data_IF_765307213991
#
_entry.id   IF_765307213991
#
_cell.length_a   1.000
_cell.length_b   1.000
_cell.length_c   1.000
_cell.angle_alpha   90.00
_cell.angle_beta   90.00
_cell.angle_gamma   90.00
#
_symmetry.space_group_name_H-M   'P 1'
#
loop_
_entity.id
_entity.type
_entity.pdbx_description
1 polymer ?
#
# COMPACT_ATOMS: atom_id res chain seq x y z
N UNK A 1 -30.97 22.79 4.68
CA UNK A 1 -32.25 22.29 5.60
C UNK A 1 -32.56 21.11 6.45
N UNK A 2 -32.94 21.48 7.45
CA UNK A 2 -33.26 20.13 8.70
C UNK A 2 -33.50 18.75 8.18
N UNK A 3 -32.81 17.54 7.89
CA UNK A 3 -33.20 16.32 7.38
C UNK A 3 -34.41 16.06 8.41
N UNK A 4 -35.16 14.99 7.28
CA UNK A 4 -36.10 14.03 8.04
C UNK A 4 -35.77 12.68 8.48
N UNK A 5 -36.73 12.00 9.32
CA UNK A 5 -35.72 10.46 10.08
C UNK A 5 -35.32 9.98 8.91
N UNK A 6 -36.80 9.74 7.84
CA UNK A 6 -36.22 9.08 6.76
C UNK A 6 -35.14 9.17 5.68
N UNK A 7 -34.87 10.29 5.97
CA UNK A 7 -33.87 11.23 5.01
C UNK A 7 -32.07 11.07 5.66
N UNK A 8 -32.18 10.78 7.16
CA UNK A 8 -31.41 10.63 7.82
C UNK A 8 -31.29 8.94 7.40
N UNK A 9 -32.33 7.98 7.42
CA UNK A 9 -32.12 6.59 7.62
C UNK A 9 -32.01 6.18 6.24
N UNK A 10 -31.63 6.62 5.59
CA UNK A 10 -31.23 6.45 3.95
C UNK A 10 -30.11 6.93 3.47
N UNK A 11 -29.45 8.53 3.75
CA UNK A 11 -28.00 8.37 3.97
C UNK A 11 -27.34 7.99 4.64
N UNK A 12 -27.99 7.52 6.55
CA UNK A 12 -27.17 6.57 6.61
C UNK A 12 -26.70 5.12 6.23
N UNK A 13 -27.44 4.83 5.31
CA UNK A 13 -27.78 3.20 4.67
C UNK A 13 -28.31 2.24 6.16
N UNK A 14 -29.34 2.94 6.92
CA UNK A 14 -29.39 2.15 8.01
C UNK A 14 -31.18 2.21 7.82
N UNK A 15 -31.76 0.82 9.05
CA UNK A 15 -33.02 0.87 8.72
C UNK A 15 -33.69 2.57 9.52
N UNK A 16 -35.11 2.84 8.94
CA UNK A 16 -35.84 3.70 9.60
C UNK A 16 -36.35 3.75 11.13
N UNK A 17 -36.40 2.41 10.95
CA UNK A 17 -37.11 1.93 12.87
C UNK A 17 -35.50 2.10 13.80
N UNK A 18 -34.58 1.81 13.13
CA UNK A 18 -33.30 2.22 14.33
C UNK A 18 -33.38 3.55 14.51
N UNK A 19 -33.06 4.01 13.05
CA UNK A 19 -33.12 5.41 13.38
C UNK A 19 -34.17 6.24 14.67
N UNK A 20 -35.42 5.87 14.70
CA UNK A 20 -36.56 5.84 15.87
C UNK A 20 -35.54 5.80 17.06
N UNK A 21 -34.91 4.11 16.91
CA UNK A 21 -34.73 3.80 18.44
C UNK A 21 -33.62 4.58 18.89
N UNK A 22 -32.88 5.19 17.95
CA UNK A 22 -31.14 5.77 18.77
C UNK A 22 -32.34 7.40 19.09
N UNK A 23 -33.74 7.98 18.29
CA UNK A 23 -34.21 9.13 19.35
C UNK A 23 -34.74 8.79 20.15
N UNK A 24 -35.32 7.62 20.65
CA UNK A 24 -36.10 6.87 21.87
C UNK A 24 -34.97 6.85 22.77
N UNK A 25 -33.96 6.59 22.59
CA UNK A 25 -32.81 6.19 23.23
C UNK A 25 -32.20 7.73 24.14
N UNK A 26 -32.27 8.75 23.04
CA UNK A 26 -31.38 10.24 23.55
C UNK A 26 -30.15 9.79 22.75
N UNK A 27 -29.97 9.05 21.61
CA UNK A 27 -28.49 8.84 21.20
C UNK A 27 -28.77 9.87 20.34
N UNK A 28 -29.95 10.57 19.62
CA UNK A 28 -29.85 11.70 18.30
C UNK A 28 -30.86 12.73 19.03
N UNK A 29 -30.79 13.91 18.93
CA UNK A 29 -31.87 14.94 18.87
C UNK A 29 -33.35 14.62 18.62
N UNK A 30 -34.32 14.75 18.37
CA UNK A 30 -35.68 14.64 17.89
C UNK A 30 -35.51 15.56 16.80
N UNK A 31 -36.70 14.91 16.02
CA UNK A 31 -36.87 16.19 14.54
C UNK A 31 -37.07 17.26 14.58
N UNK A 32 -37.79 17.64 16.15
CA UNK A 32 -37.57 19.10 16.16
C UNK A 32 -36.82 19.90 16.11
N UNK A 33 -35.79 19.42 17.00
CA UNK A 33 -34.21 19.85 16.60
C UNK A 33 -33.63 19.94 15.92
N UNK A 34 -34.20 19.49 14.73
CA UNK A 34 -33.25 18.85 13.30
C UNK A 34 -32.22 18.82 13.30
N UNK A 35 -32.23 17.21 12.48
CA UNK A 35 -31.44 16.54 11.85
C UNK A 35 -30.23 16.81 10.80
N UNK A 36 -29.10 16.50 10.76
CA UNK A 36 -28.18 17.07 9.72
C UNK A 36 -27.12 16.05 9.79
N UNK A 37 -26.02 16.15 9.17
CA UNK A 37 -25.01 15.23 8.59
C UNK A 37 -24.38 14.39 10.15
N UNK A 38 -24.29 15.18 11.01
CA UNK A 38 -23.76 14.94 12.28
C UNK A 38 -24.66 13.11 12.87
N UNK A 39 -26.05 13.40 12.89
CA UNK A 39 -26.80 11.96 13.24
C UNK A 39 -26.75 11.43 12.14
N UNK A 40 -26.55 11.60 10.55
CA UNK A 40 -26.66 9.92 9.77
C UNK A 40 -25.47 9.70 10.20
N UNK A 41 -24.18 10.38 10.31
CA UNK A 41 -22.95 9.99 10.78
C UNK A 41 -22.80 9.16 11.97
N UNK A 42 -23.56 9.62 12.78
CA UNK A 42 -23.69 8.77 14.13
C UNK A 42 -24.64 7.81 13.99
N UNK A 43 -25.96 7.49 13.64
CA UNK A 43 -26.99 6.38 13.02
C UNK A 43 -25.94 5.37 12.39
N UNK A 44 -25.24 5.83 11.40
CA UNK A 44 -24.14 5.20 10.79
C UNK A 44 -23.39 4.16 12.08
N UNK A 45 -22.53 4.83 12.53
CA UNK A 45 -21.77 4.14 13.39
C UNK A 45 -22.24 3.19 14.46
N UNK A 46 -23.43 3.55 15.01
CA UNK A 46 -23.83 3.08 16.20
C UNK A 46 -24.44 1.63 15.41
N UNK A 47 -25.04 2.08 14.29
CA UNK A 47 -25.45 0.59 13.30
C UNK A 47 -24.79 -0.56 13.45
N UNK A 48 -22.93 0.45 12.74
CA UNK A 48 -22.35 -1.11 12.59
C UNK A 48 -21.54 -1.40 13.72
N UNK A 49 -21.76 -0.74 14.98
CA UNK A 49 -21.04 -1.38 16.01
C UNK A 49 -22.61 -2.16 16.74
N UNK A 50 -23.68 -2.01 16.52
CA UNK A 50 -24.36 -2.86 17.04
C UNK A 50 -24.97 -3.91 16.05
N UNK A 51 -24.20 -4.45 14.59
CA UNK A 51 -23.92 -5.42 13.78
C UNK A 51 -22.60 -6.02 14.19
N UNK A 52 -22.04 -5.67 14.91
CA UNK A 52 -20.79 -6.20 15.67
C UNK A 52 -21.16 -6.66 16.80
N UNK A 53 -22.40 -6.86 17.25
CA UNK A 53 -22.82 -7.45 18.76
C UNK A 53 -22.63 -6.29 19.95
N UNK A 54 -22.43 -4.73 19.63
CA UNK A 54 -22.27 -4.09 20.46
C UNK A 54 -23.78 -3.49 21.08
N UNK A 55 -24.31 -3.53 22.09
CA UNK A 55 -25.54 -2.84 22.43
C UNK A 55 -25.65 -1.40 22.12
N UNK A 56 -26.04 -0.92 21.81
CA UNK A 56 -26.85 0.67 21.18
C UNK A 56 -26.44 0.81 23.08
N UNK A 57 -27.79 0.49 23.96
CA UNK A 57 -27.87 1.05 25.37
C UNK A 57 -26.53 0.86 26.40
N UNK A 58 -25.66 0.01 26.28
CA UNK A 58 -24.02 -0.21 26.46
C UNK A 58 -23.00 0.89 26.13
N UNK A 59 -23.22 1.29 24.84
CA UNK A 59 -22.63 2.18 24.41
C UNK A 59 -23.12 3.93 24.92
N UNK A 60 -23.85 4.15 25.28
CA UNK A 60 -24.80 5.64 25.34
C UNK A 60 -24.39 5.24 26.85
N UNK A 61 -24.54 4.38 27.91
CA UNK A 61 -24.06 4.37 28.82
C UNK A 61 -22.44 4.54 29.13
N UNK A 62 -22.07 4.15 28.29
CA UNK A 62 -20.55 4.41 28.49
C UNK A 62 -20.21 5.72 27.96
N UNK A 63 -20.95 6.53 26.38
CA UNK A 63 -20.87 7.78 26.90
C UNK A 63 -21.52 8.57 28.18
N UNK A 64 -22.37 8.48 29.24
CA UNK A 64 -22.81 9.23 29.55
C UNK A 64 -22.00 9.24 30.91
N UNK A 65 -21.44 8.16 31.36
CA UNK A 65 -20.49 7.83 32.30
C UNK A 65 -19.07 9.02 32.21
N UNK A 66 -19.20 9.57 31.00
CA UNK A 66 -17.44 10.55 30.47
C UNK A 66 -16.74 8.89 29.81
N UNK A 67 -16.73 7.69 29.67
CA UNK A 67 -15.77 6.76 29.02
C UNK A 67 -15.90 6.62 28.05
N UNK A 68 -16.87 6.80 27.35
CA UNK A 68 -16.40 7.04 25.59
C UNK A 68 -17.59 8.66 25.16
N UNK A 69 -16.60 8.90 24.31
CA UNK A 69 -17.03 10.48 23.63
C UNK A 69 -17.51 10.14 21.90
N UNK A 70 -18.58 10.61 21.78
CA UNK A 70 -18.82 10.62 20.38
C UNK A 70 -18.65 11.82 19.39
N UNK A 71 -17.92 12.98 20.37
CA UNK A 71 -17.74 14.38 19.74
C UNK A 71 -16.58 13.72 18.04
N UNK A 72 -15.69 13.08 18.15
CA UNK A 72 -15.15 12.93 16.90
C UNK A 72 -16.02 12.28 15.53
N UNK A 73 -17.49 12.30 15.88
CA UNK A 73 -18.18 11.98 14.70
C UNK A 73 -18.58 13.13 13.92
N UNK A 74 -18.58 14.62 14.97
CA UNK A 74 -19.18 15.62 14.55
C UNK A 74 -17.52 16.63 13.48
N UNK A 75 -16.49 15.76 13.17
CA UNK A 75 -15.57 16.33 12.90
C UNK A 75 -15.43 16.25 10.86
N UNK A 76 -14.54 17.39 10.56
CA UNK A 76 -14.77 17.31 9.38
C UNK A 76 -14.08 16.38 8.55
N UNK A 77 -13.45 15.43 8.92
CA UNK A 77 -12.49 14.66 8.28
C UNK A 77 -13.42 13.38 8.32
N UNK A 78 -14.56 13.41 8.90
CA UNK A 78 -15.54 12.39 8.82
C UNK A 78 -16.23 11.99 7.99
N UNK A 79 -16.17 12.65 6.34
CA UNK A 79 -17.03 13.14 5.14
C UNK A 79 -17.64 11.83 4.95
N UNK A 80 -18.54 12.33 4.41
CA UNK A 80 -19.97 11.15 4.15
C UNK A 80 -20.15 11.34 2.65
N UNK A 81 -19.66 10.79 1.61
CA UNK A 81 -19.83 11.15 0.32
C UNK A 81 -21.69 11.21 -0.05
N UNK A 82 -21.83 12.98 -1.19
CA UNK A 82 -23.50 12.66 -1.07
C UNK A 82 -23.83 11.55 -1.89
N UNK A 83 -24.98 11.53 -1.85
CA UNK A 83 -25.67 10.07 -2.27
C UNK A 83 -26.08 11.60 -3.68
N UNK A 84 -26.99 10.46 -4.52
CA UNK A 84 -27.44 10.75 -5.99
C UNK A 84 -28.54 10.22 -6.00
N UNK A 85 -28.99 10.98 -6.42
CA UNK A 85 -30.76 10.85 -6.76
C UNK A 85 -31.21 9.89 -7.80
N UNK A 86 -29.83 8.90 -7.24
CA UNK A 86 -29.98 7.61 -8.45
C UNK A 86 -29.72 6.27 -7.64
N UNK A 87 -30.23 5.13 -7.98
CA UNK A 87 -29.80 3.87 -7.18
C UNK A 87 -28.38 3.31 -8.25
N UNK A 88 -28.34 2.34 -7.57
CA UNK A 88 -27.07 1.54 -8.51
C UNK A 88 -27.65 0.94 -9.57
N UNK A 89 -28.77 0.73 -9.66
CA UNK A 89 -29.58 0.16 -11.06
C UNK A 89 -29.27 1.19 -11.57
N UNK A 90 -30.23 2.27 -11.51
CA UNK A 90 -30.46 3.39 -12.43
C UNK A 90 -29.24 3.85 -12.68
N UNK A 91 -27.94 3.67 -12.09
CA UNK A 91 -26.05 4.40 -12.37
C UNK A 91 -26.07 3.25 -13.69
N UNK A 92 -26.35 2.13 -12.61
CA UNK A 92 -25.57 1.17 -14.24
C UNK A 92 -26.37 1.02 -15.63
N UNK A 93 -27.65 1.08 -15.15
CA UNK A 93 -28.10 1.45 -16.59
C UNK A 93 -28.03 2.51 -17.33
N UNK A 94 -27.55 4.04 -16.99
CA UNK A 94 -27.88 4.85 -17.75
C UNK A 94 -26.31 4.89 -18.20
N UNK A 95 -24.78 4.30 -17.76
CA UNK A 95 -23.64 3.88 -18.53
C UNK A 95 -23.63 2.38 -18.83
N UNK A 96 -24.84 2.04 -19.19
CA UNK A 96 -24.43 0.62 -20.07
C UNK A 96 -23.77 -0.48 -19.92
N UNK A 97 -23.77 -0.63 -18.41
CA UNK A 97 -22.73 -1.46 -17.38
C UNK A 97 -24.03 -2.78 -16.82
N UNK A 98 -23.31 -3.47 -15.97
CA UNK A 98 -24.38 -4.61 -15.31
C UNK A 98 -23.63 -3.97 -13.60
N UNK A 99 -24.61 -4.39 -13.04
CA UNK A 99 -24.77 -3.92 -11.70
C UNK A 99 -23.79 -4.32 -10.70
N UNK A 100 -23.97 -5.59 -11.53
CA UNK A 100 -22.54 -7.05 -10.97
C UNK A 100 -21.15 -6.41 -11.19
N UNK A 101 -20.94 -5.34 -12.12
CA UNK A 101 -19.77 -4.63 -12.40
C UNK A 101 -19.30 -3.42 -11.28
N UNK A 102 -20.80 -2.73 -10.87
CA UNK A 102 -20.37 -2.08 -9.92
C UNK A 102 -20.55 -2.93 -8.55
N UNK A 103 -21.03 -3.81 -8.10
CA UNK A 103 -21.07 -4.72 -7.27
C UNK A 103 -19.02 -5.15 -7.01
N UNK A 104 -18.40 -5.75 -8.03
CA UNK A 104 -17.48 -5.88 -8.24
C UNK A 104 -16.12 -4.94 -7.66
N UNK A 105 -16.65 -3.72 -8.17
CA UNK A 105 -15.88 -2.94 -8.03
C UNK A 105 -15.87 -2.52 -6.44
N UNK A 106 -17.07 -2.50 -5.60
CA UNK A 106 -17.10 -2.22 -4.27
C UNK A 106 -16.03 -3.44 -3.69
N UNK A 107 -16.47 -4.80 -3.66
CA UNK A 107 -15.55 -6.19 -3.66
C UNK A 107 -13.97 -5.41 -3.59
N UNK A 108 -13.93 -5.37 -5.11
CA UNK A 108 -12.28 -5.22 -5.12
C UNK A 108 -11.42 -3.81 -4.53
N UNK A 109 -12.27 -3.01 -3.64
CA UNK A 109 -12.01 -1.77 -2.88
C UNK A 109 -11.79 -2.34 -1.96
N UNK A 110 -12.68 -3.20 -1.21
CA UNK A 110 -12.73 -4.09 0.19
C UNK A 110 -13.98 -3.37 0.76
N UNK A 111 -15.08 -2.90 0.45
CA UNK A 111 -16.33 -2.28 0.64
C UNK A 111 -17.25 -3.63 0.49
N UNK A 112 -18.14 -3.41 1.75
CA UNK A 112 -19.62 -4.24 1.08
C UNK A 112 -20.48 -3.83 -0.56
N UNK A 113 -20.55 -4.90 -1.05
CA UNK A 113 -21.37 -4.60 -2.38
C UNK A 113 -22.89 -4.25 -1.91
N UNK A 114 -22.95 -3.10 -3.00
CA UNK A 114 -24.29 -2.45 -2.61
C UNK A 114 -25.71 -3.41 -3.07
N UNK A 115 -26.69 -3.12 -2.32
CA UNK A 115 -28.06 -3.35 -3.23
C UNK A 115 -28.38 -2.98 -4.57
N UNK A 116 -28.83 -3.10 -5.59
CA UNK A 116 -29.47 -2.30 -6.58
C UNK A 116 -30.66 -1.75 -6.75
N UNK A 117 -31.27 -1.59 -5.43
CA UNK A 117 -31.98 -0.59 -5.09
C UNK A 117 -31.65 0.55 -4.49
N UNK A 118 -30.35 0.45 -3.43
CA UNK A 118 -29.34 1.61 -2.61
C UNK A 118 -29.07 2.82 -3.63
N UNK A 119 -29.22 4.08 -3.04
CA UNK A 119 -28.84 5.22 -3.66
C UNK A 119 -27.39 5.08 -3.41
N UNK A 120 -26.69 5.73 -4.96
CA UNK A 120 -25.51 5.61 -5.62
C UNK A 120 -24.96 6.63 -4.61
N UNK A 121 -23.35 6.60 -4.66
CA UNK A 121 -22.45 8.08 -4.11
C UNK A 121 -22.39 8.69 -4.99
N UNK A 122 -21.31 9.75 -5.07
CA UNK A 122 -21.16 10.71 -6.18
C UNK A 122 -19.50 9.92 -6.49
N UNK A 123 -19.16 9.36 -5.76
CA UNK A 123 -18.16 8.62 -5.69
C UNK A 123 -17.76 7.48 -6.32
N UNK A 124 -18.89 7.02 -6.52
CA UNK A 124 -19.46 5.75 -7.31
C UNK A 124 -19.95 5.70 -8.51
N UNK A 125 -20.27 6.86 -9.25
CA UNK A 125 -20.48 7.62 -10.57
C UNK A 125 -19.14 8.07 -11.33
N UNK A 126 -17.81 8.74 -10.26
CA UNK A 126 -16.94 8.89 -10.47
C UNK A 126 -16.22 7.41 -11.07
N UNK A 127 -15.84 6.98 -10.19
CA UNK A 127 -15.54 5.27 -10.62
C UNK A 127 -16.18 4.61 -11.92
N UNK A 128 -17.37 5.12 -12.31
CA UNK A 128 -17.78 4.06 -13.65
C UNK A 128 -17.48 5.10 -14.53
N UNK A 129 -17.35 6.54 -14.62
CA UNK A 129 -16.51 7.23 -15.66
C UNK A 129 -14.84 6.75 -15.77
N UNK A 130 -14.29 6.02 -15.04
CA UNK A 130 -13.34 5.98 -15.15
C UNK A 130 -13.24 4.89 -15.85
N UNK A 131 -14.30 3.40 -15.70
CA UNK A 131 -14.16 2.67 -16.09
C UNK A 131 -14.53 2.67 -17.97
N UNK A 132 -15.86 3.17 -17.73
CA UNK A 132 -16.06 3.84 -19.15
C UNK A 132 -15.07 4.20 -20.13
N UNK A 133 -14.37 5.03 -19.85
CA UNK A 133 -12.66 5.55 -19.94
C UNK A 133 -11.72 4.52 -20.47
N UNK A 134 -11.63 3.32 -19.87
CA UNK A 134 -10.81 2.38 -20.28
C UNK A 134 -11.43 1.08 -21.29
N UNK A 135 -12.63 1.03 -20.95
CA UNK A 135 -13.16 0.30 -21.82
C UNK A 135 -13.58 0.96 -23.25
N UNK A 136 -13.31 2.10 -23.62
CA UNK A 136 -13.31 3.22 -24.99
C UNK A 136 -11.75 3.28 -25.20
N UNK A 137 -10.72 2.94 -23.89
CA UNK A 137 -9.43 3.17 -24.79
C UNK A 137 -9.20 1.20 -24.64
N UNK A 138 -10.17 0.52 -24.78
CA UNK A 138 -9.65 -1.08 -25.09
C UNK A 138 -8.99 -2.28 -24.24
N UNK A 139 -9.53 -1.39 -23.20
CA UNK A 139 -9.72 -1.80 -21.49
C UNK A 139 -10.42 -2.97 -21.26
N UNK A 140 -10.46 -4.04 -20.74
CA UNK A 140 -11.42 -5.23 -19.90
C UNK A 140 -11.61 -4.63 -18.83
N UNK A 141 -12.44 -5.31 -18.40
CA UNK A 141 -13.38 -5.40 -16.51
C UNK A 141 -12.37 -5.34 -15.83
N UNK A 142 -11.94 -6.93 -16.49
CA UNK A 142 -10.62 -7.37 -15.46
C UNK A 142 -9.25 -6.90 -15.26
N UNK A 143 -9.14 -5.77 -16.61
CA UNK A 143 -8.34 -5.22 -16.07
C UNK A 143 -8.23 -3.93 -15.10
N UNK A 144 -9.58 -3.15 -15.22
CA UNK A 144 -9.72 -2.00 -14.69
C UNK A 144 -10.20 -2.43 -13.15
N UNK A 145 -10.68 -4.02 -12.75
CA UNK A 145 -10.81 -4.15 -11.43
C UNK A 145 -9.08 -4.91 -10.75
N UNK A 146 -8.07 -5.37 -11.38
CA UNK A 146 -7.04 -5.15 -10.97
C UNK A 146 -6.34 -4.32 -11.18
N UNK A 147 -6.64 -2.81 -11.68
CA UNK A 147 -5.97 -1.55 -11.21
C UNK A 147 -6.48 -0.87 -9.87
N UNK A 148 -8.05 -1.46 -9.88
CA UNK A 148 -8.51 -0.80 -8.53
C UNK A 148 -8.27 -1.67 -7.47
N UNK A 149 -7.88 -3.08 -7.84
CA UNK A 149 -7.38 -3.77 -6.13
C UNK A 149 -5.81 -3.60 -6.05
N UNK A 150 -5.04 -2.82 -6.53
CA UNK A 150 -3.92 -2.32 -6.43
C UNK A 150 -4.11 -1.07 -5.60
N UNK A 151 -5.06 0.01 -5.88
CA UNK A 151 -5.23 0.97 -5.24
C UNK A 151 -5.70 0.53 -3.60
N UNK A 152 -6.66 -0.04 -3.78
CA UNK A 152 -7.25 -0.65 -2.61
C UNK A 152 -6.20 -1.34 -1.84
N UNK A 153 -5.50 -2.01 -2.06
CA UNK A 153 -4.43 -2.45 -1.08
C UNK A 153 -3.30 -1.42 -0.84
N UNK A 154 -2.86 -0.90 -1.36
CA UNK A 154 -2.03 0.24 -1.79
C UNK A 154 -2.34 1.58 -0.31
N UNK A 155 -3.57 2.02 -0.72
CA UNK A 155 -4.32 2.94 -0.26
C UNK A 155 -4.62 2.33 1.02
N UNK A 156 -5.33 0.77 1.35
CA UNK A 156 -5.63 0.67 2.78
C UNK A 156 -4.20 0.62 3.67
N UNK A 157 -3.04 0.17 3.44
CA UNK A 157 -1.94 0.05 4.20
C UNK A 157 -1.75 1.68 4.39
N UNK A 158 -1.78 2.37 3.49
CA UNK A 158 -1.46 3.91 3.81
C UNK A 158 -2.43 4.25 4.94
N UNK A 159 -3.66 4.46 5.00
CA UNK A 159 -4.40 4.49 5.51
C UNK A 159 -4.55 3.99 7.34
N UNK A 160 -4.05 2.36 7.55
CA UNK A 160 -3.98 2.11 8.17
C UNK A 160 -2.43 2.81 9.06
N UNK A 161 -1.26 3.05 8.22
CA UNK A 161 -0.27 3.47 9.02
C UNK A 161 -0.58 4.39 9.32
N UNK A 162 -1.35 5.58 8.68
CA UNK A 162 -1.49 6.72 9.02
C UNK A 162 -2.23 6.76 10.49
N UNK A 163 -3.24 5.64 10.59
CA UNK A 163 -3.89 5.05 12.14
C UNK A 163 -2.87 4.89 13.45
N UNK A 164 -2.57 3.62 13.15
CA UNK A 164 -0.71 3.30 13.97
C UNK A 164 -0.43 4.49 14.40
N UNK A 165 0.20 5.25 12.95
CA UNK A 165 1.21 6.59 13.81
C UNK A 165 0.18 7.62 15.00
N UNK A 166 -0.73 7.71 13.97
CA UNK A 166 -1.63 8.60 15.15
C UNK A 166 -2.05 8.02 16.48
N UNK A 167 -2.17 7.12 16.78
CA UNK A 167 -2.29 6.28 18.28
C UNK A 167 -1.10 6.41 19.00
N UNK A 168 0.02 5.43 18.13
CA UNK A 168 1.48 5.21 18.84
C UNK A 168 1.89 6.85 19.36
N UNK A 169 1.91 8.08 18.41
CA UNK A 169 2.75 8.81 18.19
C UNK A 169 2.04 9.85 18.87
N UNK A 170 0.22 10.32 18.96
CA UNK A 170 -0.14 11.67 18.97
C UNK A 170 -1.19 10.79 20.33
N UNK A 171 -2.04 9.96 20.11
CA UNK A 171 -2.90 9.72 21.00
C UNK A 171 -2.24 9.22 22.92
N UNK A 172 -1.74 8.40 22.52
CA UNK A 172 -0.70 7.48 23.55
C UNK A 172 -0.19 9.02 24.36
N UNK A 173 0.66 9.82 23.64
CA UNK A 173 1.21 11.14 24.54
C UNK A 173 0.21 12.56 24.80
N UNK A 174 -1.45 12.13 24.53
CA UNK A 174 -2.41 13.06 24.56
C UNK A 174 -2.89 12.06 26.11
N UNK A 175 -3.38 11.23 25.95
CA UNK A 175 -3.73 10.40 27.59
C UNK A 175 -2.56 10.36 28.62
N UNK A 176 -1.40 10.71 28.31
CA UNK A 176 -0.44 10.34 29.36
C UNK A 176 -0.24 12.01 29.88
N UNK A 177 -1.04 13.17 29.31
CA UNK A 177 -1.10 14.28 29.91
C UNK A 177 -2.07 14.44 31.49
N UNK A 178 -3.01 13.25 30.90
CA UNK A 178 -3.92 13.61 32.34
C UNK A 178 -5.11 14.99 32.41
N UNK A 179 -5.20 14.90 30.67
CA UNK A 179 -5.99 15.56 30.13
C UNK A 179 -7.50 14.32 30.35
N UNK A 180 -8.68 14.99 31.06
CA UNK A 180 -10.38 14.19 30.65
C UNK A 180 -10.38 13.97 29.54
N UNK A 181 -11.40 13.12 29.19
CA UNK A 181 -11.92 12.24 27.97
C UNK A 181 -12.21 13.34 26.92
N UNK A 182 -12.77 14.27 27.21
CA UNK A 182 -13.20 15.23 26.40
C UNK A 182 -12.53 16.31 25.77
N UNK A 183 -11.61 16.90 26.72
CA UNK A 183 -10.31 17.29 26.27
C UNK A 183 -9.73 16.37 25.52
N UNK A 184 -9.24 15.49 25.76
CA UNK A 184 -8.68 14.74 24.56
C UNK A 184 -9.05 14.57 22.80
N UNK A 185 -10.43 14.41 23.10
CA UNK A 185 -11.18 14.36 22.05
C UNK A 185 -10.63 15.60 21.32
N UNK A 186 -11.41 16.60 22.06
CA UNK A 186 -11.06 17.83 21.49
C UNK A 186 -9.98 18.44 20.73
N UNK A 187 -9.13 18.33 21.54
CA UNK A 187 -7.67 18.22 21.19
C UNK A 187 -7.21 17.26 20.01
N UNK A 188 -7.37 16.47 19.83
CA UNK A 188 -7.40 15.14 19.26
C UNK A 188 -8.38 15.23 17.62
N UNK A 189 -9.22 15.54 18.53
CA UNK A 189 -10.33 16.20 16.40
C UNK A 189 -9.67 17.41 16.04
N UNK A 190 -8.73 18.51 16.79
CA UNK A 190 -8.46 19.57 16.17
C UNK A 190 -7.24 18.95 15.49
N UNK A 191 -6.10 18.63 16.26
CA UNK A 191 -4.90 18.05 16.13
C UNK A 191 -5.22 16.90 14.30
N UNK A 192 -5.91 16.10 14.47
CA UNK A 192 -6.63 14.86 13.52
C UNK A 192 -7.07 16.08 11.87
N UNK A 193 -7.99 16.88 12.14
CA UNK A 193 -8.16 17.81 10.86
C UNK A 193 -7.29 18.14 10.01
N UNK A 194 -6.00 18.79 11.39
CA UNK A 194 -5.06 19.43 10.65
C UNK A 194 -3.52 18.71 9.60
N UNK A 195 -3.95 17.79 10.48
CA UNK A 195 -2.79 16.48 9.88
C UNK A 195 -3.43 15.94 9.05
N UNK A 196 -4.82 15.74 9.00
CA UNK A 196 -5.24 14.86 7.70
C UNK A 196 -5.41 15.38 6.56
N UNK A 197 -5.64 16.60 6.32
CA UNK A 197 -5.58 17.87 5.46
C UNK A 197 -3.93 17.75 4.85
N UNK A 198 -3.34 17.38 5.87
CA UNK A 198 -1.84 17.74 4.91
C UNK A 198 -1.62 16.21 4.41
N UNK A 199 -1.78 15.14 5.33
CA UNK A 199 -1.21 13.97 4.73
C UNK A 199 -2.21 13.30 3.40
N UNK A 200 -3.29 14.13 2.82
CA UNK A 200 -4.23 14.19 1.76
C UNK A 200 -3.28 14.83 0.79
N UNK A 201 -2.80 15.80 1.27
CA UNK A 201 -1.86 16.93 0.10
C UNK A 201 -0.76 15.76 -0.06
N UNK A 202 0.04 15.19 1.21
CA UNK A 202 1.17 15.18 0.95
C UNK A 202 1.11 13.15 0.10
N UNK A 203 0.27 13.05 0.14
CA UNK A 203 0.08 11.67 -0.49
C UNK A 203 -0.06 12.09 -2.10
N UNK A 204 -1.35 13.15 -2.21
CA UNK A 204 -1.42 13.26 -3.99
C UNK A 204 0.02 14.20 -4.30
N UNK A 205 0.94 14.65 -3.69
CA UNK A 205 2.29 15.08 -3.96
C UNK A 205 3.48 14.22 -4.44
N UNK A 206 3.08 13.26 -3.29
CA UNK A 206 3.95 12.10 -3.33
C UNK A 206 3.52 10.98 -4.66
N UNK A 207 2.36 10.72 -5.00
CA UNK A 207 1.97 10.39 -5.91
C UNK A 207 2.17 10.92 -7.58
N UNK A 208 1.91 12.07 -7.54
CA UNK A 208 2.56 12.91 -8.76
C UNK A 208 3.74 12.90 -9.28
N UNK A 209 4.80 12.49 -8.21
CA UNK A 209 6.57 12.76 -8.18
C UNK A 209 6.33 11.17 -9.13
N UNK A 210 5.86 10.12 -7.86
CA UNK A 210 6.11 9.04 -8.71
C UNK A 210 5.63 8.81 -9.76
N UNK A 211 4.50 8.98 -10.21
CA UNK A 211 3.69 9.23 -11.48
C UNK A 211 4.30 9.81 -12.89
N UNK A 212 5.17 11.10 -11.86
CA UNK A 212 5.95 11.39 -12.97
C UNK A 212 7.35 10.90 -13.48
N UNK A 213 7.70 10.21 -12.58
CA UNK A 213 9.13 9.17 -12.61
C UNK A 213 8.73 8.19 -13.56
N UNK A 214 7.83 7.87 -13.29
CA UNK A 214 7.69 6.20 -14.06
C UNK A 214 7.28 6.72 -15.22
N UNK A 215 6.62 7.63 -15.30
CA UNK A 215 6.62 7.91 -16.87
C UNK A 215 7.35 8.72 -18.12
N UNK A 216 8.43 8.94 -17.40
CA UNK A 216 9.72 9.79 -17.80
C UNK A 216 10.29 8.50 -17.70
N UNK A 217 10.71 7.67 -17.04
CA UNK A 217 11.15 5.95 -17.28
C UNK A 217 10.47 5.27 -18.70
N UNK A 218 9.29 4.86 -18.65
CA UNK A 218 8.58 4.48 -19.65
C UNK A 218 8.67 5.44 -20.89
N UNK A 219 9.03 6.95 -21.40
CA UNK A 219 9.54 7.85 -22.43
C UNK A 219 10.75 7.52 -22.48
N UNK A 220 11.85 7.09 -21.61
CA UNK A 220 13.28 6.62 -22.10
C UNK A 220 13.36 5.65 -23.11
N UNK A 221 12.46 4.33 -22.55
CA UNK A 221 12.40 2.93 -22.92
C UNK A 221 11.90 3.50 -24.54
N UNK A 222 10.73 4.11 -24.70
CA UNK A 222 10.33 4.39 -26.15
C UNK A 222 11.44 4.78 -26.87
N UNK A 223 11.98 5.91 -26.56
CA UNK A 223 13.18 6.63 -27.32
C UNK A 223 13.96 5.54 -27.73
N UNK A 224 14.41 4.57 -26.85
CA UNK A 224 15.27 3.55 -26.79
C UNK A 224 15.00 2.08 -27.97
N UNK A 225 13.82 2.03 -27.93
CA UNK A 225 13.07 0.73 -28.81
C UNK A 225 13.24 1.44 -30.39
N UNK A 226 13.01 3.09 -30.67
CA UNK A 226 12.83 3.75 -31.51
C UNK A 226 14.49 3.97 -32.36
N UNK A 227 15.08 4.35 -31.26
CA UNK A 227 16.28 4.19 -31.69
C UNK A 227 16.76 3.02 -32.43
N UNK A 228 16.98 2.26 -31.69
CA UNK A 228 17.03 0.61 -32.22
C UNK A 228 16.76 0.36 -33.02
N UNK A 229 15.00 0.30 -33.34
CA UNK A 229 14.09 -0.02 -34.36
C UNK A 229 14.54 1.48 -36.17
N UNK A 230 15.47 2.24 -35.94
CA UNK A 230 15.76 2.87 -36.78
C UNK A 230 16.92 2.47 -37.38
N UNK A 231 18.25 1.59 -36.47
CA UNK A 231 19.20 1.31 -36.66
C UNK A 231 20.41 2.40 -36.98
N UNK A 232 19.98 3.48 -36.32
CA UNK A 232 21.19 4.72 -35.62
C UNK A 232 21.91 4.39 -34.78
N UNK A 233 21.62 3.50 -33.60
CA UNK A 233 22.01 3.27 -32.66
C UNK A 233 22.10 1.80 -32.87
N UNK A 234 23.40 1.13 -32.36
CA UNK A 234 23.71 -0.65 -32.25
C UNK A 234 23.71 -0.71 -30.38
N UNK A 235 22.37 -0.47 -30.06
CA UNK A 235 22.79 -0.90 -28.41
C UNK A 235 21.98 -2.48 -27.71
N UNK A 236 22.62 -3.07 -27.94
CA UNK A 236 22.04 -4.67 -27.31
C UNK A 236 21.56 -3.97 -26.18
N UNK A 237 20.10 -4.84 -26.18
CA UNK A 237 19.34 -4.51 -24.87
C UNK A 237 20.03 -5.36 -23.54
N UNK A 238 20.23 -4.53 -22.61
CA UNK A 238 20.40 -5.06 -21.56
C UNK A 238 19.48 -5.46 -20.31
N UNK A 239 18.96 -6.68 -20.68
CA UNK A 239 18.26 -7.50 -19.71
C UNK A 239 18.57 -7.09 -17.83
N UNK A 240 17.64 -6.56 -17.37
CA UNK A 240 17.13 -5.68 -15.89
C UNK A 240 17.82 -6.95 -14.67
N UNK A 241 18.59 -6.49 -13.92
CA UNK A 241 19.03 -7.47 -13.04
C UNK A 241 18.29 -7.66 -12.02
N UNK A 242 17.50 -8.37 -11.10
CA UNK A 242 17.15 -8.52 -9.93
C UNK A 242 17.94 -8.87 -8.69
N UNK A 243 17.77 -8.05 -7.61
CA UNK A 243 18.66 -8.48 -6.28
C UNK A 243 17.62 -8.70 -5.32
N UNK A 244 17.56 -9.64 -4.71
CA UNK A 244 17.11 -9.89 -3.04
C UNK A 244 18.39 -9.59 -2.27
N UNK A 245 18.16 -8.77 -0.92
CA UNK A 245 18.79 -8.85 0.16
C UNK A 245 18.00 -9.49 1.10
N UNK A 246 18.81 -10.13 2.29
CA UNK A 246 18.19 -10.42 3.14
C UNK A 246 19.02 -10.49 4.55
N UNK A 247 18.30 -10.94 5.83
CA UNK A 247 19.33 -10.75 6.85
C UNK A 247 19.26 -12.25 7.38
N UNK A 248 20.75 -12.26 8.20
CA UNK A 248 21.11 -13.58 8.17
C UNK A 248 20.57 -13.61 9.85
N UNK A 249 20.17 -14.82 10.53
CA UNK A 249 19.43 -14.99 11.66
C UNK A 249 18.27 -13.84 12.08
N UNK A 250 17.73 -13.16 11.26
CA UNK A 250 16.81 -12.57 11.76
C UNK A 250 15.71 -12.87 12.20
N UNK A 251 14.86 -14.27 12.21
CA UNK A 251 14.12 -15.22 13.01
C UNK A 251 14.32 -15.27 14.04
N UNK A 252 15.92 -16.03 14.02
CA UNK A 252 16.15 -15.81 15.48
C UNK A 252 16.20 -15.02 16.55
N UNK A 253 16.58 -13.36 16.20
CA UNK A 253 16.40 -12.18 17.02
C UNK A 253 15.10 -12.21 17.24
N UNK A 254 14.10 -12.29 16.39
CA UNK A 254 13.02 -11.77 17.03
C UNK A 254 12.42 -12.89 17.96
N UNK A 255 12.51 -14.10 17.99
CA UNK A 255 12.17 -14.86 19.16
C UNK A 255 13.10 -14.79 20.23
N UNK A 256 14.27 -14.37 20.17
CA UNK A 256 15.33 -13.73 21.38
C UNK A 256 15.06 -12.76 21.79
N UNK A 257 14.53 -11.27 21.29
CA UNK A 257 14.54 -9.85 21.55
C UNK A 257 12.48 -9.48 21.55
N UNK A 258 12.34 -10.14 20.52
CA UNK A 258 10.57 -9.90 20.38
C UNK A 258 10.67 -8.65 19.68
N UNK A 259 9.21 -8.92 19.18
CA UNK A 259 8.52 -8.02 17.49
C UNK A 259 8.76 -6.97 17.97
N UNK A 260 9.18 -5.72 18.61
CA UNK A 260 9.80 -3.99 18.70
C UNK A 260 11.07 -4.39 18.11
N UNK A 261 11.73 -4.93 18.47
CA UNK A 261 13.23 -5.03 18.34
C UNK A 261 13.48 -5.42 16.08
N UNK A 262 12.05 -6.27 16.40
CA UNK A 262 12.45 -6.84 14.67
C UNK A 262 11.87 -6.02 13.99
N UNK A 263 10.99 -4.96 14.48
CA UNK A 263 10.41 -3.79 13.74
C UNK A 263 10.81 -2.67 13.71
N UNK A 264 12.06 -2.78 14.52
CA UNK A 264 13.17 -1.43 14.41
C UNK A 264 14.22 -2.07 13.62
N UNK A 265 15.01 -2.91 13.49
CA UNK A 265 16.07 -3.60 12.52
C UNK A 265 15.12 -3.79 11.10
N UNK A 266 14.18 -4.17 10.90
CA UNK A 266 13.34 -3.82 9.40
C UNK A 266 13.34 -2.68 8.79
N UNK A 267 13.17 -1.48 9.71
CA UNK A 267 12.80 -0.16 9.62
C UNK A 267 14.33 0.30 8.99
N UNK A 268 14.99 -0.10 9.85
CA UNK A 268 16.48 0.76 9.57
C UNK A 268 17.52 -0.65 8.43
N UNK A 269 17.07 -1.63 7.95
CA UNK A 269 17.23 -2.27 6.96
C UNK A 269 16.85 -1.57 5.73
N UNK A 270 15.26 -1.27 6.06
CA UNK A 270 14.36 -0.57 4.66
C UNK A 270 14.99 0.78 4.24
N UNK A 271 15.35 1.67 5.23
CA UNK A 271 16.02 2.86 5.00
C UNK A 271 17.78 2.88 4.05
N UNK A 272 18.34 1.91 5.35
CA UNK A 272 19.65 1.31 4.43
C UNK A 272 19.09 1.22 2.93
N UNK A 273 18.66 0.22 2.54
CA UNK A 273 18.51 0.03 1.22
C UNK A 273 17.80 0.54 0.18
N UNK A 274 16.79 1.48 0.59
CA UNK A 274 16.06 2.63 -0.09
C UNK A 274 17.33 3.59 -0.42
N UNK A 275 18.28 3.90 -0.12
CA UNK A 275 19.13 4.90 0.45
C UNK A 275 20.12 4.48 -0.75
N UNK A 276 20.86 3.35 -0.51
CA UNK A 276 21.56 2.76 -1.57
C UNK A 276 20.95 2.14 -3.39
N UNK A 277 20.14 1.67 -3.00
CA UNK A 277 19.23 1.48 -4.56
C UNK A 277 19.01 2.24 -5.25
N UNK A 278 18.68 3.58 -4.73
CA UNK A 278 18.86 4.97 -5.07
C UNK A 278 19.42 5.41 -5.67
N UNK A 279 20.83 5.73 -4.85
CA UNK A 279 22.13 6.29 -5.38
C UNK A 279 22.63 5.35 -6.51
N UNK A 280 22.36 4.22 -6.64
CA UNK A 280 22.86 3.46 -7.66
C UNK A 280 21.79 3.17 -8.83
N UNK A 281 20.69 3.55 -8.91
CA UNK A 281 19.38 3.96 -10.23
C UNK A 281 19.01 2.58 -9.59
N UNK A 282 18.69 1.94 -8.40
CA UNK A 282 17.79 0.60 -8.39
C UNK A 282 16.41 1.39 -8.12
N UNK A 283 15.38 0.25 -7.60
CA UNK A 283 14.07 0.50 -7.87
C UNK A 283 13.24 -0.52 -6.57
N UNK A 284 13.21 -0.55 -5.55
CA UNK A 284 12.42 -1.29 -4.41
C UNK A 284 11.56 -1.86 -5.41
N UNK A 285 10.80 -3.10 -5.10
CA UNK A 285 9.75 -3.59 -5.81
C UNK A 285 9.10 -4.21 -4.59
N UNK A 286 9.65 -5.22 -4.01
CA UNK A 286 9.27 -5.59 -2.20
C UNK A 286 9.52 -5.67 -1.30
N UNK A 287 8.92 -5.45 -0.31
CA UNK A 287 9.54 -5.87 0.81
C UNK A 287 8.95 -6.97 1.53
N UNK A 288 10.06 -7.77 2.05
CA UNK A 288 9.60 -9.30 2.80
C UNK A 288 9.57 -9.32 3.95
N UNK A 289 9.47 -8.38 4.95
CA UNK A 289 9.85 -8.30 6.30
C UNK A 289 11.43 -8.29 6.44
N UNK A 290 12.55 -9.16 6.42
CA UNK A 290 13.41 -8.83 6.79
C UNK A 290 14.61 -8.74 5.91
N UNK A 291 13.93 -8.76 4.49
CA UNK A 291 14.37 -8.35 3.56
C UNK A 291 13.91 -7.47 2.28
N UNK A 292 14.15 -7.68 1.14
CA UNK A 292 13.98 -6.81 -0.28
C UNK A 292 13.65 -7.33 -1.61
N UNK A 293 13.25 -7.19 -2.06
CA UNK A 293 13.31 -7.21 -3.72
C UNK A 293 13.50 -6.10 -4.65
N UNK A 294 14.81 -5.54 -5.42
CA UNK A 294 14.59 -4.65 -5.81
C UNK A 294 15.36 -4.96 -7.46
N UNK A 295 15.02 -3.84 -8.61
CA UNK A 295 15.32 -4.20 -9.70
C UNK A 295 16.22 -3.05 -10.46
N UNK A 296 17.34 -3.49 -10.81
CA UNK A 296 18.30 -2.49 -11.57
C UNK A 296 18.44 -2.76 -12.95
N UNK A 297 18.44 -1.46 -13.56
CA UNK A 297 18.62 -1.18 -15.10
C UNK A 297 20.03 -2.32 -15.47
N UNK A 298 20.77 -1.69 -14.83
CA UNK A 298 22.05 -1.97 -15.10
C UNK A 298 22.74 -3.31 -14.23
N UNK A 299 23.12 -4.50 -14.48
CA UNK A 299 23.65 -5.19 -13.66
C UNK A 299 24.90 -5.03 -13.03
N UNK A 300 25.58 -4.17 -13.09
CA UNK A 300 27.13 -3.54 -12.27
C UNK A 300 27.04 -2.92 -11.26
N UNK A 301 25.62 -2.01 -11.36
CA UNK A 301 24.72 -1.45 -10.80
C UNK A 301 23.93 -1.74 -9.64
N UNK A 302 23.44 -2.95 -10.04
CA UNK A 302 22.75 -4.04 -8.74
C UNK A 302 23.89 -4.72 -8.10
N UNK A 303 24.81 -4.97 -8.46
CA UNK A 303 26.07 -5.88 -7.89
C UNK A 303 26.67 -5.06 -7.07
N UNK A 304 27.08 -3.41 -7.48
CA UNK A 304 27.75 -2.32 -6.01
C UNK A 304 26.78 -2.28 -5.06
N UNK A 305 25.48 -2.17 -5.80
CA UNK A 305 24.13 -1.81 -4.36
C UNK A 305 24.64 -3.07 -3.64
N UNK A 306 24.37 -4.45 -4.16
CA UNK A 306 24.40 -5.54 -2.97
C UNK A 306 25.77 -5.77 -2.42
N UNK A 307 27.10 -5.09 -2.87
CA UNK A 307 28.39 -4.87 -2.15
C UNK A 307 28.46 -3.74 -0.81
N UNK A 308 27.47 -2.72 -1.10
CA UNK A 308 27.03 -1.35 -0.59
C UNK A 308 26.32 -2.22 0.41
N UNK A 309 25.34 -2.66 -0.11
CA UNK A 309 24.34 -3.46 1.46
C UNK A 309 24.82 -4.13 2.62
N UNK A 310 25.75 -5.21 2.12
CA UNK A 310 26.77 -6.24 3.09
C UNK A 310 27.62 -5.52 4.02
N UNK A 311 28.36 -4.82 2.77
CA UNK A 311 29.31 -3.69 3.86
C UNK A 311 29.00 -2.77 4.59
N UNK A 312 27.45 -1.92 4.65
CA UNK A 312 27.09 -0.44 5.70
C UNK A 312 26.19 -1.54 6.77
N UNK A 313 25.71 -2.61 6.22
CA UNK A 313 24.92 -3.44 7.16
C UNK A 313 25.58 -3.23 8.71
N UNK A 314 26.59 -3.51 9.09
CA UNK A 314 26.97 -3.62 10.41
C UNK A 314 27.21 -2.17 11.00
N UNK A 315 27.65 -1.03 10.22
CA UNK A 315 27.89 0.12 11.09
C UNK A 315 26.49 0.55 10.82
N UNK A 316 25.72 0.00 10.59
CA UNK A 316 23.31 0.23 10.84
C UNK A 316 23.28 -0.41 11.64
N UNK A 317 24.00 -1.40 12.58
CA UNK A 317 23.54 -2.05 13.99
C UNK A 317 22.38 -3.08 13.22
N UNK A 318 22.72 -3.92 11.99
CA UNK A 318 21.61 -4.70 11.55
C UNK A 318 22.63 -5.86 11.56
N UNK A 319 21.95 -7.09 11.52
CA UNK A 319 22.75 -8.26 11.20
C UNK A 319 23.57 -8.48 10.19
N UNK A 320 24.10 -9.36 9.56
CA UNK A 320 24.58 -9.59 8.37
C UNK A 320 24.08 -9.94 7.97
N UNK A 321 23.51 -9.20 6.38
CA UNK A 321 23.09 -9.03 5.15
C UNK A 321 23.98 -10.45 4.11
N UNK A 322 23.03 -11.04 3.48
CA UNK A 322 23.28 -11.48 2.44
C UNK A 322 22.32 -11.46 1.24
N UNK A 323 23.13 -11.20 0.00
CA UNK A 323 22.68 -10.78 -1.58
C UNK A 323 23.04 -11.75 -2.43
N UNK A 324 21.60 -12.15 -3.24
CA UNK A 324 21.59 -12.70 -4.42
C UNK A 324 20.86 -11.83 -5.89
N UNK A 325 21.71 -12.42 -7.06
CA UNK A 325 21.53 -11.25 -8.04
C UNK A 325 21.46 -12.55 -9.23
N UNK A 326 20.44 -11.76 -10.20
CA UNK A 326 20.12 -12.85 -11.27
C UNK A 326 19.81 -11.38 -12.58
N UNK A 327 20.45 -11.70 -13.53
CA UNK A 327 19.81 -10.71 -14.65
C UNK A 327 19.39 -11.77 -16.30
N UNK A 328 17.97 -11.25 -16.03
CA UNK A 328 17.46 -11.54 -17.66
C UNK A 328 16.32 -11.29 -17.49
N UNK A 329 15.49 -11.29 -18.48
CA UNK A 329 14.20 -10.83 -19.00
C UNK A 329 12.99 -10.91 -17.66
N UNK A 330 12.43 -10.15 -17.56
CA UNK A 330 11.07 -9.74 -16.46
C UNK A 330 10.01 -9.73 -17.27
N UNK A 331 8.82 -9.69 -16.64
CA UNK A 331 7.40 -9.53 -17.03
C UNK A 331 6.94 -8.68 -15.41
N UNK A 332 6.44 -7.18 -16.16
CA UNK A 332 6.18 -6.45 -15.30
C UNK A 332 4.76 -5.98 -15.33
N UNK A 333 3.77 -6.90 -13.90
CA UNK A 333 2.59 -6.49 -14.17
C UNK A 333 2.17 -6.17 -12.92
N UNK A 334 1.04 -4.89 -12.95
CA UNK A 334 0.52 -4.27 -12.06
C UNK A 334 1.12 -3.75 -10.61
N UNK A 335 2.29 -3.26 -11.44
CA UNK A 335 3.19 -2.27 -10.51
C UNK A 335 4.58 -3.22 -9.64
N UNK A 336 3.84 -4.55 -9.84
CA UNK A 336 5.23 -5.74 -9.89
C UNK A 336 5.80 -6.41 -10.86
N UNK A 337 7.14 -7.27 -10.50
CA UNK A 337 8.07 -7.83 -11.04
C UNK A 337 7.82 -9.42 -11.34
N UNK A 338 7.64 -10.45 -12.28
CA UNK A 338 7.45 -11.89 -11.77
C UNK A 338 8.37 -12.49 -13.31
N UNK A 339 8.65 -13.60 -13.10
CA UNK A 339 8.95 -14.74 -14.38
C UNK A 339 10.37 -15.53 -13.87
N UNK A 340 10.99 -16.06 -14.36
CA UNK A 340 12.26 -17.13 -14.17
C UNK A 340 12.98 -16.63 -13.26
N UNK A 341 13.76 -15.12 -13.89
CA UNK A 341 14.58 -14.19 -13.28
C UNK A 341 14.58 -13.65 -11.81
N UNK A 342 13.41 -13.40 -11.52
CA UNK A 342 12.81 -13.33 -10.33
C UNK A 342 12.96 -14.20 -9.19
N UNK A 343 12.40 -15.30 -9.37
CA UNK A 343 12.57 -16.91 -8.92
C UNK A 343 14.08 -17.24 -8.71
N UNK A 344 15.03 -17.27 -9.78
CA UNK A 344 16.19 -17.70 -9.85
C UNK A 344 17.35 -16.45 -8.89
N UNK A 345 17.19 -15.61 -8.88
CA UNK A 345 17.74 -14.14 -8.29
C UNK A 345 17.05 -14.90 -6.52
N UNK A 346 15.99 -14.76 -5.89
CA UNK A 346 15.72 -15.74 -4.55
C UNK A 346 16.19 -17.00 -4.87
N UNK A 347 16.17 -17.34 -5.59
CA UNK A 347 17.19 -18.98 -4.76
C UNK A 347 18.80 -18.76 -4.86
N UNK A 348 18.80 -17.81 -5.32
CA UNK A 348 20.83 -17.25 -5.54
C UNK A 348 21.08 -16.60 -4.18
N UNK A 349 19.78 -15.94 -3.40
CA UNK A 349 19.71 -14.99 -2.05
C UNK A 349 20.09 -16.37 -1.01
N UNK A 350 18.83 -16.97 -1.02
CA UNK A 350 18.58 -18.21 -0.52
C UNK A 350 19.87 -18.81 -0.38
N UNK A 351 21.00 -19.45 -1.52
CA UNK A 351 22.18 -20.09 -1.17
C UNK A 351 23.66 -19.28 -0.63
N UNK A 352 23.39 -17.68 -1.15
CA UNK A 352 24.21 -17.08 -0.23
C UNK A 352 24.51 -16.91 1.13
N UNK A 353 25.63 -17.24 1.63
CA UNK A 353 26.00 -16.77 3.00
C UNK A 353 26.19 -15.54 3.79
N UNK A 354 25.78 -15.60 5.08
CA UNK A 354 25.90 -14.06 6.07
C UNK A 354 27.43 -13.55 5.11
N UNK A 355 27.03 -12.00 4.78
CA UNK A 355 28.19 -11.28 4.11
C UNK A 355 28.61 -11.45 2.58
N UNK A 356 27.94 -12.12 2.15
CA UNK A 356 28.15 -12.23 0.49
C UNK A 356 27.39 -11.81 -0.18
N UNK A 357 27.47 -10.95 -1.46
CA UNK A 357 26.99 -10.99 -2.43
C UNK A 357 27.00 -12.49 -3.59
N UNK A 358 26.37 -13.27 -4.12
CA UNK A 358 26.27 -14.02 -4.63
C UNK A 358 25.22 -13.97 -6.16
N UNK A 359 26.17 -13.92 -7.30
CA UNK A 359 25.33 -13.73 -8.55
C UNK A 359 25.72 -14.98 -9.48
N UNK A 360 24.28 -15.10 -10.57
CA UNK A 360 24.67 -15.93 -11.81
C UNK A 360 25.74 -15.17 -12.56
N UNK A 361 26.47 -16.46 -13.42
CA UNK A 361 26.66 -16.31 -14.62
C UNK A 361 26.49 -14.90 -15.44
N UNK A 362 24.95 -14.88 -15.96
CA UNK A 362 24.82 -13.98 -16.77
C UNK A 362 24.94 -12.39 -16.03
N UNK A 363 24.86 -12.76 -14.90
CA UNK A 363 25.10 -10.96 -14.16
C UNK A 363 26.65 -10.66 -14.13
N UNK A 364 27.60 -12.20 -13.62
CA UNK A 364 28.89 -11.91 -13.82
C UNK A 364 29.62 -11.15 -15.31
N UNK A 365 29.09 -11.63 -16.57
CA UNK A 365 29.11 -11.01 -17.71
C UNK A 365 29.17 -10.17 -17.83
N UNK A 366 27.78 -9.84 -17.92
CA UNK A 366 27.30 -8.43 -18.14
C UNK A 366 27.55 -7.42 -17.11
N UNK A 367 28.26 -7.49 -15.54
CA UNK A 367 28.74 -6.76 -15.13
C UNK A 367 29.99 -5.96 -15.34
N UNK A 368 30.11 -5.35 -16.30
CA UNK A 368 31.69 -4.75 -16.56
C UNK A 368 31.72 -3.07 -15.61
N UNK A 369 32.50 -3.70 -14.63
CA UNK A 369 32.68 -2.30 -14.17
C UNK A 369 34.46 -2.61 -13.24
N UNK A 370 35.26 -1.20 -13.43
CA UNK A 370 36.62 -1.63 -12.88
C UNK A 370 36.81 -1.65 -11.12
N UNK A 371 35.61 -1.43 -10.15
CA UNK A 371 35.13 -2.18 -8.98
C UNK A 371 35.42 -3.34 -8.96
N UNK A 372 34.78 -4.30 -9.87
CA UNK A 372 34.34 -5.36 -9.29
C UNK A 372 35.17 -6.95 -9.89
N UNK A 373 35.29 -7.41 -8.46
CA UNK A 373 35.46 -9.27 -9.55
C UNK A 373 34.72 -9.96 -9.03
N UNK A 374 34.85 -11.22 -9.63
CA UNK A 374 34.00 -12.36 -9.84
C UNK A 374 34.69 -13.80 -9.59
N UNK A 375 34.53 -14.30 -8.24
CA UNK A 375 35.33 -15.30 -7.85
C UNK A 375 34.15 -16.66 -8.02
N UNK A 376 34.40 -17.34 -9.03
CA UNK A 376 33.73 -18.81 -9.09
C UNK A 376 33.53 -19.29 -8.06
N UNK A 377 31.99 -19.86 -7.51
CA UNK A 377 31.70 -20.68 -6.68
C UNK A 377 31.58 -22.34 -7.26
N UNK A 378 31.22 -22.01 -8.85
CA UNK A 378 30.85 -23.82 -9.33
C UNK A 378 29.63 -24.07 -10.12
N UNK A 379 29.62 -25.40 -10.66
CA UNK A 379 28.06 -25.11 -10.47
C UNK A 379 27.31 -25.52 -9.70
N UNK A 380 26.24 -24.89 -8.87
CA UNK A 380 25.24 -24.89 -7.90
C UNK A 380 24.08 -25.87 -8.54
N UNK A 381 23.75 -26.67 -7.57
CA UNK A 381 22.03 -27.03 -7.43
C UNK A 381 21.46 -26.03 -6.64
N UNK A 382 20.56 -25.66 -7.44
CA UNK A 382 19.49 -24.63 -6.12
C UNK A 382 18.36 -25.02 -6.16
N UNK A 383 17.39 -25.48 -4.95
CA UNK A 383 16.57 -26.16 -4.90
C UNK A 383 15.14 -25.52 -5.51
N UNK A 384 14.43 -26.05 -6.91
CA UNK A 384 12.91 -25.92 -7.24
C UNK A 384 13.55 -25.39 -8.76
N UNK A 385 14.90 -25.52 -9.34
CA UNK A 385 15.74 -24.95 -10.25
C UNK A 385 15.75 -26.10 -10.98
N UNK A 386 15.95 -26.29 -12.48
CA UNK A 386 15.71 -27.82 -13.19
C UNK A 386 17.20 -27.81 -13.59
N UNK A 387 18.24 -26.88 -13.66
CA UNK A 387 19.28 -27.19 -13.87
C UNK A 387 20.25 -26.49 -13.31
N UNK A 388 21.11 -27.42 -13.01
CA UNK A 388 22.38 -26.41 -11.96
C UNK A 388 23.09 -25.07 -13.25
N UNK A 389 23.35 -24.27 -11.71
CA UNK A 389 23.64 -22.94 -12.35
C UNK A 389 25.21 -22.49 -12.23
N UNK A 390 26.50 -22.30 -12.74
CA UNK A 390 27.25 -21.51 -12.40
C UNK A 390 26.74 -20.47 -11.88
N UNK A 391 27.26 -20.13 -10.17
CA UNK A 391 27.68 -19.04 -9.78
C UNK A 391 28.73 -18.21 -9.22
N UNK A 392 28.29 -17.30 -9.20
CA UNK A 392 30.18 -16.08 -8.82
C UNK A 392 29.85 -15.58 -7.47
N UNK A 393 30.88 -15.57 -6.34
CA UNK A 393 31.02 -14.53 -5.78
C UNK A 393 31.43 -13.36 -6.20
N UNK A 394 30.24 -11.93 -5.83
CA UNK A 394 31.24 -10.70 -6.12
C UNK A 394 31.97 -10.03 -5.10
N UNK A 395 32.89 -9.16 -5.43
CA UNK A 395 33.60 -9.01 -4.46
C UNK A 395 34.29 -7.46 -4.84
N UNK A 396 34.44 -6.24 -4.04
CA UNK A 396 35.23 -5.01 -4.78
C UNK A 396 36.67 -5.71 -5.17
N UNK A 397 37.26 -4.73 -6.54
CA UNK A 397 38.37 -4.86 -6.72
C UNK A 397 39.02 -4.07 -5.60
N UNK A 398 40.30 -4.76 -5.24
CA UNK A 398 41.34 -3.84 -4.02
C UNK A 398 41.72 -2.80 -4.77
#
# INVERSE_FOLDING_TARGET
MPYRIGEVAERANVPEGFVRQLIDLGALPGEEAGLGIAEVRRSRLLHAWAAAGLSVETILALVDRGALSLAFLDTPWMQTPERLDRSYQQLAADRGVPVAFLQAVHQTLGFAPPEPGDRAGEDDATMLDIAELFRGAGGGDDATLRLLAVYADSLRRIAKAEADYYETNIERRLRATGLDERQLIELGSRLGNQILTLLERALLMTYRRHREHIWTEHAINHVEEALEGSGLEQRVPMPPAICFVDLTGFTQLTEEQGDEVAVHVAGRLASLVNDISRSRGGRPIRWLGDGGMFHFREPSMAVLAGLDMIERAPAAGLPPAHVGIHTGPVITQDGDVYGRTVNLAARIASYAQAGQVVVSEDTARRSDHHDLQFTPRGVVDLKGVAEPLPLYQALRRP
#
